data_IF_888373192517
#
_entry.id   IF_888373192517
#
_cell.length_a   1.000
_cell.length_b   1.000
_cell.length_c   1.000
_cell.angle_alpha   90.00
_cell.angle_beta   90.00
_cell.angle_gamma   90.00
#
_symmetry.space_group_name_H-M   'P 1'
#
loop_
_entity.id
_entity.type
_entity.pdbx_description
1 polymer ?
#
# COMPACT_ATOMS: atom_id res chain seq x y z
N UNK A 1 -2.12 5.50 -26.62
CA UNK A 1 -1.61 6.75 -25.46
C UNK A 1 -1.15 6.34 -24.57
N UNK A 2 0.26 6.82 -23.79
CA UNK A 2 0.48 6.07 -22.92
C UNK A 2 0.05 6.21 -21.50
N UNK A 3 1.14 5.70 -20.44
CA UNK A 3 0.31 5.61 -19.02
C UNK A 3 0.63 7.19 -18.46
N UNK A 4 -0.73 7.60 -18.28
CA UNK A 4 -1.04 8.84 -17.49
C UNK A 4 0.35 9.18 -16.45
N UNK A 5 0.88 10.23 -15.97
CA UNK A 5 2.07 10.43 -15.35
C UNK A 5 0.85 10.33 -13.26
N UNK A 6 -0.03 10.72 -13.52
CA UNK A 6 -0.88 10.38 -12.50
C UNK A 6 -0.40 8.86 -11.55
N UNK A 7 -0.15 8.15 -12.73
CA UNK A 7 -0.32 6.66 -12.20
C UNK A 7 1.29 6.66 -11.71
N UNK A 8 2.27 6.64 -12.42
CA UNK A 8 3.29 6.82 -12.17
C UNK A 8 3.79 7.51 -10.64
N UNK A 9 3.55 8.76 -10.21
CA UNK A 9 3.11 8.99 -9.26
C UNK A 9 2.26 8.33 -8.10
N UNK A 10 0.97 8.11 -8.47
CA UNK A 10 0.44 7.18 -7.35
C UNK A 10 1.00 5.60 -7.24
N UNK A 11 1.52 5.53 -7.69
CA UNK A 11 2.57 4.13 -7.83
C UNK A 11 4.08 4.23 -6.76
N UNK A 12 4.37 4.82 -6.82
CA UNK A 12 5.39 5.54 -6.59
C UNK A 12 5.16 5.72 -4.63
N UNK A 13 3.72 6.82 -4.29
CA UNK A 13 3.74 7.08 -3.21
C UNK A 13 2.93 6.39 -2.60
N UNK A 14 2.30 5.65 -2.94
CA UNK A 14 1.68 4.19 -2.78
C UNK A 14 2.96 3.16 -1.60
N UNK A 15 3.93 2.95 -2.63
CA UNK A 15 4.79 2.18 -2.07
C UNK A 15 5.25 2.91 -1.10
N UNK A 16 5.92 4.18 -1.12
CA UNK A 16 6.34 4.64 0.05
C UNK A 16 6.05 4.97 1.37
N UNK A 17 4.11 5.16 1.33
CA UNK A 17 3.02 4.79 1.88
C UNK A 17 3.48 3.64 2.88
N UNK A 18 3.33 2.50 2.30
CA UNK A 18 2.90 0.99 2.69
C UNK A 18 4.72 0.82 3.26
N UNK A 19 5.46 1.19 2.68
CA UNK A 19 7.00 1.02 3.52
C UNK A 19 6.42 1.03 5.01
N UNK A 20 6.39 2.52 5.31
CA UNK A 20 6.14 2.72 6.40
C UNK A 20 4.47 2.43 7.09
N UNK A 21 3.93 1.98 6.66
CA UNK A 21 2.65 1.55 7.31
C UNK A 21 2.53 0.20 7.63
N UNK A 22 3.34 -0.48 6.89
CA UNK A 22 3.87 -1.89 7.10
C UNK A 22 4.57 -1.95 8.24
N UNK A 23 5.92 -1.20 8.41
CA UNK A 23 6.96 -0.95 9.37
C UNK A 23 6.18 -0.63 10.76
N UNK A 24 5.17 0.39 10.83
CA UNK A 24 4.87 1.02 11.65
C UNK A 24 3.67 0.12 12.67
N UNK A 25 3.32 -0.27 11.69
CA UNK A 25 2.01 -1.83 12.21
C UNK A 25 3.01 -2.83 12.74
N UNK A 26 4.09 -3.48 12.31
CA UNK A 26 5.00 -4.51 12.57
C UNK A 26 5.40 -3.89 14.44
N UNK A 27 5.98 -2.20 14.39
CA UNK A 27 6.21 -2.12 15.46
C UNK A 27 5.12 -1.50 16.34
N UNK A 28 4.01 -1.41 16.32
CA UNK A 28 2.80 -1.30 16.74
C UNK A 28 2.39 -2.43 17.63
N UNK A 29 2.42 -4.05 16.62
CA UNK A 29 2.48 -5.37 17.29
C UNK A 29 3.33 -5.83 18.57
N UNK A 30 4.85 -5.57 18.29
CA UNK A 30 6.11 -6.40 18.04
C UNK A 30 6.67 -5.27 19.82
N UNK A 31 6.12 -4.28 19.71
CA UNK A 31 6.86 -3.31 20.79
C UNK A 31 6.13 -3.30 21.86
N UNK A 32 6.96 -4.08 23.03
CA UNK A 32 5.97 -3.91 24.55
C UNK A 32 5.99 -2.43 25.59
N UNK A 33 7.25 -1.87 24.69
CA UNK A 33 7.44 -0.47 25.51
C UNK A 33 7.53 0.58 24.38
N UNK A 34 6.62 1.51 24.31
CA UNK A 34 6.83 2.31 23.34
C UNK A 34 7.80 3.42 23.70
N UNK A 35 8.76 3.89 22.53
CA UNK A 35 9.73 4.95 22.87
C UNK A 35 9.46 6.60 22.88
N UNK A 36 8.04 6.93 22.82
CA UNK A 36 7.45 7.88 22.74
C UNK A 36 6.00 7.26 22.62
N UNK A 37 5.47 8.73 23.91
CA UNK A 37 3.78 8.43 23.72
C UNK A 37 3.23 9.61 23.49
N UNK A 38 1.71 9.70 22.74
CA UNK A 38 0.98 10.82 21.83
C UNK A 38 -0.19 11.00 22.56
N UNK A 39 -0.73 12.36 22.79
CA UNK A 39 -2.04 12.62 23.45
C UNK A 39 -2.59 13.67 22.26
N UNK A 40 -4.00 13.36 22.04
CA UNK A 40 -4.01 14.53 20.88
C UNK A 40 -4.81 15.65 21.33
N UNK A 41 -4.73 16.85 20.84
CA UNK A 41 -5.15 18.43 21.29
C UNK A 41 -6.00 18.58 21.30
N UNK A 42 -6.87 17.49 20.73
CA UNK A 42 -8.83 17.71 20.48
C UNK A 42 -9.18 16.48 20.66
N UNK A 43 -10.80 16.62 21.14
CA UNK A 43 -11.50 15.50 21.91
C UNK A 43 -11.44 15.75 23.24
N UNK A 44 -12.92 15.58 23.76
CA UNK A 44 -13.02 15.65 24.89
C UNK A 44 -12.32 14.94 26.10
N UNK A 45 -11.63 13.79 25.49
CA UNK A 45 -10.91 12.94 26.55
C UNK A 45 -9.98 12.15 25.31
N UNK A 46 -8.35 12.96 25.22
CA UNK A 46 -7.98 12.26 24.27
C UNK A 46 -7.13 11.04 24.74
N UNK A 47 -7.12 10.11 24.47
CA UNK A 47 -5.98 8.85 24.93
C UNK A 47 -4.88 9.16 24.70
N UNK A 48 -3.87 8.56 25.72
CA UNK A 48 -2.50 8.16 25.34
C UNK A 48 -2.37 7.59 24.12
N UNK A 49 -1.63 6.97 23.30
CA UNK A 49 -1.13 6.21 22.62
C UNK A 49 0.35 6.39 22.23
N UNK A 50 1.16 4.89 22.10
CA UNK A 50 2.17 5.16 21.24
C UNK A 50 2.44 6.14 20.22
N UNK A 51 3.47 6.40 20.27
CA UNK A 51 4.22 7.39 18.57
C UNK A 51 4.10 6.50 17.99
N UNK A 52 4.40 5.35 17.55
CA UNK A 52 4.22 4.40 16.64
C UNK A 52 2.75 3.91 16.07
N UNK A 53 2.04 4.27 16.86
CA UNK A 53 0.49 3.37 16.38
C UNK A 53 -0.20 5.21 16.35
N UNK A 54 0.29 6.71 16.36
CA UNK A 54 0.04 7.94 16.10
C UNK A 54 0.28 8.17 14.13
N UNK A 55 1.84 7.62 14.56
CA UNK A 55 2.23 7.20 12.85
C UNK A 55 1.50 6.56 11.72
N UNK A 56 1.20 5.33 12.31
CA UNK A 56 0.63 4.44 11.76
C UNK A 56 -0.97 5.12 11.48
N UNK A 57 -1.50 5.29 12.44
CA UNK A 57 -2.77 5.68 11.77
C UNK A 57 -3.06 7.11 11.10
N UNK A 58 -1.69 7.84 11.09
CA UNK A 58 -1.64 9.39 10.25
C UNK A 58 -1.13 8.78 8.99
N UNK A 59 -0.41 7.69 8.73
CA UNK A 59 -0.04 6.90 7.35
C UNK A 59 -1.29 6.34 6.75
N UNK A 60 -2.21 5.96 7.24
CA UNK A 60 -3.53 5.15 7.13
C UNK A 60 -4.47 6.08 6.58
N UNK A 61 -4.99 7.32 7.33
CA UNK A 61 -5.36 8.79 6.44
C UNK A 61 -5.25 9.17 5.47
N UNK A 62 -3.51 9.24 5.19
CA UNK A 62 -2.97 9.56 4.09
C UNK A 62 -3.06 8.43 3.19
N UNK A 63 -3.10 7.47 3.13
CA UNK A 63 -3.14 6.52 2.08
C UNK A 63 -4.36 6.02 2.15
N UNK A 64 -5.76 6.31 2.57
CA UNK A 64 -6.87 5.76 2.33
C UNK A 64 -7.45 7.17 1.40
N UNK A 65 -6.66 8.86 1.72
CA UNK A 65 -7.19 9.50 0.86
C UNK A 65 -6.67 9.27 -0.52
N UNK A 66 -5.17 8.77 -0.23
CA UNK A 66 -4.82 8.73 -1.56
C UNK A 66 -5.08 7.13 -2.58
N UNK A 67 -5.67 6.65 -2.22
CA UNK A 67 -6.57 5.33 -2.46
C UNK A 67 -8.19 5.71 -2.89
N UNK A 68 -8.43 7.02 -2.28
CA UNK A 68 -9.98 7.59 -3.05
C UNK A 68 -9.55 8.28 -4.12
N UNK A 69 -8.64 9.01 -4.00
CA UNK A 69 -7.54 9.79 -5.47
C UNK A 69 -7.26 8.90 -6.58
N UNK A 70 -7.16 7.79 -6.22
CA UNK A 70 -6.69 6.69 -7.39
C UNK A 70 -7.74 5.98 -8.08
N UNK A 71 -8.93 5.83 -6.84
CA UNK A 71 -9.97 5.29 -7.90
C UNK A 71 -10.88 6.16 -8.82
N UNK A 72 -10.66 7.40 -7.92
CA UNK A 72 -11.44 8.80 -8.83
C UNK A 72 -10.61 8.69 -10.37
N UNK A 73 -9.73 8.70 -10.43
CA UNK A 73 -8.80 8.56 -11.12
C UNK A 73 -8.67 7.89 -12.12
N UNK A 74 -8.89 6.40 -11.24
CA UNK A 74 -8.84 4.79 -12.35
C UNK A 74 -10.47 5.38 -13.00
N UNK A 75 -11.25 5.25 -12.32
CA UNK A 75 -12.57 5.79 -13.23
C UNK A 75 -13.13 7.16 -14.24
N UNK A 76 -12.80 7.86 -13.85
CA UNK A 76 -12.58 9.33 -14.72
C UNK A 76 -11.49 9.30 -16.01
N UNK A 77 -10.45 8.69 -15.88
CA UNK A 77 -9.51 8.39 -16.90
C UNK A 77 -9.70 6.96 -17.78
N UNK A 78 -10.88 5.85 -17.31
CA UNK A 78 -10.75 4.90 -17.99
C UNK A 78 -9.92 3.64 -17.45
N UNK A 79 -8.57 4.23 -16.81
CA UNK A 79 -7.39 3.31 -16.66
C UNK A 79 -8.09 1.85 -15.65
N UNK A 80 -9.24 2.15 -15.13
CA UNK A 80 -9.57 0.86 -14.26
C UNK A 80 -9.98 -0.31 -15.06
N UNK A 81 -10.05 -0.22 -16.38
CA UNK A 81 -10.04 -1.25 -17.64
C UNK A 81 -9.01 -1.99 -17.49
N UNK A 82 -7.55 -1.92 -17.28
CA UNK A 82 -6.71 -2.33 -17.11
C UNK A 82 -5.98 -3.07 -15.48
N UNK A 83 -7.11 -2.97 -14.78
CA UNK A 83 -6.96 -3.77 -13.55
C UNK A 83 -8.26 -4.21 -12.86
N UNK A 84 -9.27 -3.93 -13.70
CA UNK A 84 -10.66 -5.12 -13.35
C UNK A 84 -10.62 -5.98 -14.48
N UNK A 85 -10.50 -7.43 -13.93
CA UNK A 85 -11.43 -8.44 -15.33
C UNK A 85 -12.59 -8.07 -15.90
N UNK A 86 -12.66 -7.51 -17.24
CA UNK A 86 -13.67 -7.85 -18.44
C UNK A 86 -14.37 -8.85 -18.69
N UNK A 87 -13.64 -10.10 -18.41
CA UNK A 87 -14.10 -11.32 -18.99
C UNK A 87 -13.82 -12.33 -18.20
N UNK A 88 -14.34 -13.80 -18.65
CA UNK A 88 -14.41 -14.50 -17.42
C UNK A 88 -13.21 -15.72 -18.08
N UNK A 89 -12.66 -15.41 -18.99
CA UNK A 89 -11.14 -16.25 -19.97
C UNK A 89 -9.96 -15.83 -18.85
N UNK A 90 -9.70 -14.53 -17.89
CA UNK A 90 -8.77 -14.15 -16.95
C UNK A 90 -9.09 -15.46 -16.14
N UNK A 91 -9.38 -16.02 -15.82
CA UNK A 91 -9.04 -17.48 -15.08
C UNK A 91 -8.48 -18.25 -15.60
N UNK A 92 -8.89 -19.05 -16.99
CA UNK A 92 -8.02 -20.07 -17.61
C UNK A 92 -7.08 -19.45 -17.88
N UNK A 93 -6.33 -18.24 -18.57
CA UNK A 93 -5.04 -17.31 -18.71
C UNK A 93 -3.97 -16.81 -17.67
N UNK A 94 -4.94 -17.03 -16.47
CA UNK A 94 -4.08 -16.60 -15.52
C UNK A 94 -3.52 -18.02 -14.63
N UNK A 95 -4.27 -18.94 -15.16
CA UNK A 95 -3.67 -20.67 -15.00
C UNK A 95 -2.64 -20.81 -15.59
N UNK A 96 -2.64 -20.48 -17.02
CA UNK A 96 -1.86 -20.95 -17.74
C UNK A 96 -0.50 -20.21 -17.83
N UNK A 97 -0.60 -18.53 -17.22
CA UNK A 97 0.56 -17.68 -16.34
C UNK A 97 1.19 -18.26 -15.54
N UNK A 98 0.37 -18.99 -14.61
CA UNK A 98 0.71 -19.55 -13.31
C UNK A 98 2.16 -20.87 -13.42
N UNK A 99 1.71 -21.74 -14.59
CA UNK A 99 1.99 -22.43 -14.92
C UNK A 99 3.28 -22.48 -15.33
N UNK A 100 3.72 -21.37 -16.56
CA UNK A 100 4.66 -20.51 -16.95
C UNK A 100 5.90 -20.10 -16.47
N UNK A 101 5.56 -19.31 -15.06
CA UNK A 101 6.10 -18.64 -14.12
C UNK A 101 6.78 -20.15 -13.51
N UNK A 102 5.50 -20.84 -12.92
CA UNK A 102 6.39 -22.40 -12.53
C UNK A 102 7.13 -22.48 -12.97
N UNK A 103 7.51 -23.00 -13.95
CA UNK A 103 8.32 -23.54 -15.35
C UNK A 103 9.47 -22.89 -15.71
N UNK A 104 9.30 -21.72 -15.24
CA UNK A 104 10.79 -21.03 -15.41
C UNK A 104 10.59 -20.50 -17.25
N UNK A 105 9.87 -20.49 -17.29
CA UNK A 105 9.81 -19.60 -18.80
C UNK A 105 8.51 -18.82 -18.79
N UNK A 106 9.33 -17.64 -19.17
CA UNK A 106 8.20 -16.69 -18.82
C UNK A 106 7.19 -16.23 -19.85
N UNK A 107 5.97 -15.83 -18.96
CA UNK A 107 5.11 -15.35 -20.09
C UNK A 107 5.86 -14.29 -20.86
N UNK A 108 5.41 -14.31 -21.90
CA UNK A 108 5.32 -12.93 -22.95
C UNK A 108 4.67 -11.87 -22.27
N UNK A 109 5.11 -11.03 -21.56
CA UNK A 109 4.41 -9.65 -20.65
C UNK A 109 4.82 -8.44 -21.96
N UNK A 110 3.63 -7.63 -21.95
CA UNK A 110 3.93 -6.26 -22.86
C UNK A 110 2.78 -5.57 -21.96
N UNK A 111 3.37 -5.65 -20.59
CA UNK A 111 2.51 -4.34 -19.49
C UNK A 111 2.19 -2.53 -19.88
N UNK A 112 2.82 -2.56 -21.38
CA UNK A 112 2.63 -1.01 -22.06
C UNK A 112 0.97 -0.97 -22.46
N UNK A 113 0.97 -1.88 -23.34
CA UNK A 113 -0.65 -2.29 -23.76
C UNK A 113 -1.40 -2.85 -23.04
N UNK A 114 -1.17 -4.32 -22.55
CA UNK A 114 -1.87 -4.93 -21.28
C UNK A 114 -1.09 -5.59 -20.39
N UNK A 115 -1.85 -5.92 -19.61
CA UNK A 115 -0.83 -7.01 -18.02
C UNK A 115 -1.53 -8.30 -18.84
N UNK A 116 -1.27 -9.55 -18.05
CA UNK A 116 -1.77 -11.02 -18.51
C UNK A 116 -2.65 -10.68 -17.60
N UNK A 117 -3.21 -11.99 -17.21
CA UNK A 117 -4.42 -12.29 -16.62
C UNK A 117 -4.12 -12.50 -15.06
N UNK A 118 -3.13 -13.52 -14.47
CA UNK A 118 -2.69 -13.40 -13.49
C UNK A 118 -2.39 -12.26 -12.46
N UNK A 119 -1.64 -10.88 -13.58
CA UNK A 119 -1.22 -9.53 -12.68
C UNK A 119 -2.97 -8.90 -13.22
N UNK A 120 -3.61 -8.74 -14.04
CA UNK A 120 -4.82 -8.54 -13.81
C UNK A 120 -5.25 -8.69 -12.18
N UNK A 121 -5.72 -10.06 -12.05
CA UNK A 121 -6.26 -10.57 -10.62
C UNK A 121 -5.57 -10.28 -9.42
N UNK A 122 -3.99 -10.58 -9.32
CA UNK A 122 -3.38 -9.53 -8.81
C UNK A 122 -3.36 -8.20 -7.90
N UNK A 123 -3.80 -7.53 -9.54
CA UNK A 123 -3.82 -6.34 -9.14
C UNK A 123 -5.43 -5.58 -8.83
N UNK A 124 -6.51 -6.30 -9.06
CA UNK A 124 -7.93 -6.50 -8.54
C UNK A 124 -7.97 -6.89 -7.27
N UNK A 125 -7.31 -8.14 -7.19
CA UNK A 125 -7.12 -8.19 -5.58
C UNK A 125 -6.74 -7.16 -4.70
N UNK A 126 -5.52 -6.87 -5.22
CA UNK A 126 -4.80 -5.66 -4.05
C UNK A 126 -5.70 -4.18 -4.01
N UNK A 127 -6.11 -4.25 -5.34
CA UNK A 127 -6.72 -2.76 -5.17
C UNK A 127 -7.90 -2.54 -4.40
N UNK A 128 -9.01 -3.81 -4.77
CA UNK A 128 -10.14 -3.37 -4.37
C UNK A 128 -10.89 -4.74 -3.47
N UNK A 129 -9.61 -5.62 -2.88
CA UNK A 129 -10.06 -6.72 -1.92
C UNK A 129 -9.15 -6.20 -0.53
N UNK A 130 -7.99 -6.58 -0.68
CA UNK A 130 -7.24 -6.51 0.35
C UNK A 130 -6.72 -4.79 0.59
N UNK A 131 -7.00 -3.86 -0.34
CA UNK A 131 -6.59 -2.54 0.45
C UNK A 131 -8.05 -2.38 1.20
N UNK A 132 -9.47 -2.30 0.56
CA UNK A 132 -10.42 -1.81 1.51
C UNK A 132 -10.66 -3.14 2.51
N UNK A 133 -10.21 -4.09 3.22
CA UNK A 133 -9.98 -4.92 4.24
C UNK A 133 -9.45 -4.47 4.99
N UNK A 134 -7.74 -3.96 4.71
CA UNK A 134 -7.28 -3.32 5.96
C UNK A 134 -7.42 -1.95 6.20
N UNK A 135 -8.18 -1.24 5.27
CA UNK A 135 -9.31 0.33 5.67
C UNK A 135 -10.16 -0.32 6.52
N UNK A 136 -11.05 -1.23 6.50
CA UNK A 136 -11.94 -1.78 7.30
C UNK A 136 -11.75 -1.80 8.46
N UNK A 137 -10.41 -3.48 8.63
CA UNK A 137 -10.14 -3.66 9.85
C UNK A 137 -9.16 -2.65 10.42
N UNK A 138 -8.42 -1.40 9.86
CA UNK A 138 -7.84 -0.99 10.29
C UNK A 138 -8.41 0.20 11.21
N UNK A 139 -9.53 0.73 10.61
CA UNK A 139 -10.86 1.63 10.66
C UNK A 139 -11.31 1.04 12.44
N UNK A 140 -11.50 -0.13 12.57
CA UNK A 140 -11.97 -0.83 13.38
C UNK A 140 -11.39 -1.13 14.41
N UNK A 141 -9.74 -1.39 14.61
CA UNK A 141 -8.87 -1.01 15.44
C UNK A 141 -8.98 0.49 15.90
N UNK A 142 -9.01 1.09 15.12
CA UNK A 142 -8.81 2.88 15.19
C UNK A 142 -9.41 3.20 17.15
N UNK A 143 -8.67 4.67 17.43
CA UNK A 143 -9.47 5.19 17.86
C UNK A 143 -11.03 6.02 17.73
N UNK A 144 -10.85 6.24 16.11
CA UNK A 144 -12.35 7.11 15.41
C UNK A 144 -13.37 6.11 15.70
N UNK A 145 -13.23 4.38 15.95
CA UNK A 145 -14.35 3.43 16.09
C UNK A 145 -15.49 3.77 17.43
N UNK A 146 -16.67 4.23 17.16
CA UNK A 146 -17.57 4.73 18.32
C UNK A 146 -17.79 3.85 19.55
N UNK A 147 -17.09 4.36 20.37
CA UNK A 147 -17.36 3.80 21.85
C UNK A 147 -18.93 3.23 21.98
N UNK A 148 -19.43 3.82 21.72
CA UNK A 148 -21.14 3.89 22.25
C UNK A 148 -21.92 2.51 21.25
N UNK A 149 -21.29 2.43 20.42
CA UNK A 149 -22.02 1.49 19.35
C UNK A 149 -21.85 -0.05 19.87
N UNK A 150 -22.68 -0.09 20.83
CA UNK A 150 -22.68 -1.83 21.43
C UNK A 150 -22.37 -2.64 20.38
N UNK A 151 -23.86 -2.60 19.41
CA UNK A 151 -24.86 -3.45 18.86
C UNK A 151 -23.44 -3.20 17.42
N UNK A 152 -22.92 -2.85 16.87
CA UNK A 152 -22.12 -2.69 16.24
C UNK A 152 -20.80 -3.16 16.55
N UNK A 153 -20.27 -3.19 17.76
CA UNK A 153 -18.89 -3.32 18.66
C UNK A 153 -19.29 -5.24 18.65
N UNK A 154 -20.80 -5.84 18.80
CA UNK A 154 -20.52 -7.43 18.70
C UNK A 154 -20.47 -7.78 17.37
N UNK A 155 -21.29 -7.41 16.58
CA UNK A 155 -21.17 -7.68 15.20
C UNK A 155 -20.23 -7.83 14.72
N UNK A 156 -18.99 -7.01 14.74
CA UNK A 156 -18.10 -6.84 14.75
C UNK A 156 -16.59 -6.81 15.01
N UNK A 157 -16.12 -7.69 16.45
CA UNK A 157 -15.28 -7.87 17.24
C UNK A 157 -13.80 -7.55 16.94
N UNK A 158 -13.15 -6.63 17.63
CA UNK A 158 -12.00 -5.76 17.60
C UNK A 158 -11.07 -7.51 17.37
N UNK A 159 -11.12 -8.65 17.77
CA UNK A 159 -10.66 -9.95 17.64
C UNK A 159 -10.42 -10.06 16.12
N UNK A 160 -11.70 -10.42 15.39
CA UNK A 160 -11.83 -10.53 14.41
C UNK A 160 -11.09 -9.91 12.98
N UNK A 161 -10.69 -8.15 13.47
CA UNK A 161 -10.58 -6.88 12.57
C UNK A 161 -9.13 -7.60 13.01
N UNK A 162 -8.58 -7.82 14.14
CA UNK A 162 -6.93 -8.11 14.31
C UNK A 162 -7.02 -9.25 12.99
N UNK A 163 -7.43 -10.34 13.33
CA UNK A 163 -7.23 -11.88 12.81
C UNK A 163 -7.07 -11.76 11.26
N UNK A 164 -8.27 -10.82 10.86
CA UNK A 164 -7.58 -10.75 9.12
C UNK A 164 -7.07 -9.40 8.93
N UNK A 165 -6.59 -8.41 10.19
CA UNK A 165 -5.53 -7.58 9.46
C UNK A 165 -4.03 -7.76 9.11
N UNK A 166 -3.48 -8.62 10.20
CA UNK A 166 -2.45 -9.11 10.24
C UNK A 166 -1.95 -10.01 9.17
N UNK A 167 -3.10 -10.52 8.46
CA UNK A 167 -2.85 -11.63 6.97
C UNK A 167 -2.67 -11.18 5.52
N UNK A 168 -3.73 -9.31 5.84
CA UNK A 168 -3.77 -8.63 4.86
C UNK A 168 -2.41 -8.02 5.07
N UNK A 169 -1.32 -7.41 5.85
CA UNK A 169 -0.19 -6.82 6.09
C UNK A 169 0.58 -7.88 5.33
N UNK A 170 0.65 -9.62 5.77
CA UNK A 170 1.12 -10.31 4.95
C UNK A 170 1.04 -10.65 3.47
N UNK A 171 -0.28 -10.52 2.86
CA UNK A 171 -0.32 -10.51 2.02
C UNK A 171 0.15 -9.47 0.99
N UNK A 172 0.30 -7.82 1.73
CA UNK A 172 0.55 -6.84 0.96
C UNK A 172 2.23 -7.22 0.75
N UNK A 173 2.65 -7.86 1.89
CA UNK A 173 4.82 -7.55 1.82
C UNK A 173 4.96 -8.89 1.09
N UNK A 174 4.24 -10.35 0.89
CA UNK A 174 4.31 -11.35 -0.43
C UNK A 174 3.55 -10.38 -1.51
N UNK A 175 2.97 -10.00 -1.63
CA UNK A 175 2.48 -9.32 -3.33
C UNK A 175 3.61 -7.83 -3.68
N UNK A 176 4.23 -7.10 -2.69
CA UNK A 176 5.70 -6.43 -2.96
C UNK A 176 6.83 -7.69 -3.37
N UNK A 177 6.98 -8.12 -2.90
CA UNK A 177 8.41 -8.86 -2.84
C UNK A 177 7.91 -9.75 -4.02
N UNK A 178 6.81 -10.07 -4.50
CA UNK A 178 7.06 -10.90 -5.85
C UNK A 178 6.36 -10.24 -7.07
N UNK A 179 5.83 -9.01 -6.90
CA UNK A 179 5.66 -7.81 -7.98
C UNK A 179 7.31 -7.43 -8.04
N UNK A 180 8.10 -7.26 -6.95
CA UNK A 180 9.39 -6.65 -7.66
C UNK A 180 10.06 -7.55 -8.33
N UNK A 181 10.14 -9.17 -8.01
CA UNK A 181 11.03 -9.63 -8.36
C UNK A 181 10.36 -10.09 -9.87
N UNK A 182 9.39 -10.25 -10.74
CA UNK A 182 8.65 -10.36 -12.01
C UNK A 182 9.28 -9.16 -12.62
N UNK A 183 9.06 -8.01 -11.81
CA UNK A 183 9.12 -6.86 -12.72
C UNK A 183 11.09 -6.86 -12.83
N UNK A 184 11.94 -7.24 -12.19
CA UNK A 184 13.36 -7.06 -12.14
C UNK A 184 13.86 -8.29 -12.96
N UNK A 185 12.92 -9.43 -12.99
CA UNK A 185 13.33 -10.72 -14.43
C UNK A 185 12.40 -10.25 -15.21
N UNK A 186 11.43 -9.89 -15.47
CA UNK A 186 10.95 -10.05 -17.33
C UNK A 186 11.33 -8.47 -18.19
N UNK A 187 12.77 -8.03 -17.94
CA UNK A 187 12.86 -6.72 -18.48
C UNK A 187 13.05 -5.58 -17.58
N UNK A 188 13.58 -5.90 -16.73
CA UNK A 188 13.83 -4.97 -16.10
C UNK A 188 13.20 -3.35 -16.55
N UNK A 189 14.55 -2.81 -17.09
CA UNK A 189 14.55 -1.46 -18.40
C UNK A 189 13.43 -0.94 -18.78
N UNK A 190 12.68 -2.49 -19.17
CA UNK A 190 11.47 -1.73 -20.03
C UNK A 190 10.20 -1.69 -18.71
N UNK A 191 10.37 -2.43 -17.99
CA UNK A 191 9.38 -2.57 -16.95
C UNK A 191 9.48 -0.96 -15.92
N UNK A 192 10.47 -0.55 -15.55
CA UNK A 192 10.90 0.67 -14.71
C UNK A 192 10.77 2.04 -15.97
N UNK A 193 11.12 1.62 -17.45
CA UNK A 193 10.19 2.64 -18.46
C UNK A 193 9.05 2.64 -18.36
N UNK A 194 8.44 1.81 -17.93
CA UNK A 194 6.69 1.62 -17.95
C UNK A 194 6.04 2.16 -17.28
N UNK A 195 6.64 2.10 -15.67
CA UNK A 195 6.11 2.56 -14.06
C UNK A 195 6.97 3.26 -13.94
N UNK A 196 8.06 4.51 -14.07
CA UNK A 196 8.52 5.51 -13.80
C UNK A 196 8.64 6.74 -14.63
N UNK A 197 9.47 5.70 -15.98
CA UNK A 197 9.49 7.07 -17.54
C UNK A 197 8.84 7.09 -18.08
N UNK A 198 7.42 6.36 -17.96
CA UNK A 198 6.62 7.16 -18.89
C UNK A 198 6.55 6.72 -20.36
N UNK A 199 7.14 6.18 -20.56
CA UNK A 199 7.60 5.24 -22.00
C UNK A 199 7.50 3.94 -22.43
N UNK A 200 7.49 3.34 -23.34
CA UNK A 200 7.97 1.73 -23.97
C UNK A 200 9.17 1.60 -24.41
N UNK A 201 10.31 1.92 -24.06
CA UNK A 201 11.69 1.66 -24.44
C UNK A 201 12.75 0.80 -23.74
N UNK A 202 13.99 0.66 -24.05
CA UNK A 202 14.85 -0.01 -23.29
C UNK A 202 16.17 0.72 -22.85
N UNK A 203 16.00 1.62 -22.22
CA UNK A 203 17.15 2.64 -21.81
C UNK A 203 17.01 3.06 -20.02
N UNK A 204 17.97 3.92 -19.97
CA UNK A 204 18.08 3.66 -18.18
C UNK A 204 17.27 4.95 -17.24
N UNK A 205 16.57 5.58 -18.25
CA UNK A 205 15.73 7.04 -17.86
C UNK A 205 14.92 6.21 -16.38
N UNK A 206 13.89 5.45 -16.52
CA UNK A 206 13.04 5.12 -15.63
C UNK A 206 13.97 4.68 -14.26
N UNK A 207 14.89 3.46 -14.53
CA UNK A 207 15.61 3.11 -13.56
C UNK A 207 15.88 4.32 -12.64
N UNK A 208 16.51 5.38 -13.83
CA UNK A 208 17.43 6.50 -12.58
C UNK A 208 16.07 7.28 -11.57
N UNK A 209 15.17 7.51 -11.98
CA UNK A 209 13.98 7.99 -11.59
C UNK A 209 13.81 6.49 -9.99
N UNK A 210 13.92 5.51 -10.54
CA UNK A 210 13.48 4.47 -9.17
C UNK A 210 14.24 4.87 -8.59
N UNK A 211 15.41 5.04 -8.80
CA UNK A 211 16.72 4.98 -7.84
C UNK A 211 16.66 6.15 -6.74
N UNK A 212 16.24 7.06 -7.22
CA UNK A 212 15.82 8.35 -6.74
C UNK A 212 14.42 7.94 -5.99
N UNK A 213 13.68 7.42 -6.40
CA UNK A 213 12.27 6.99 -5.11
C UNK A 213 12.89 5.91 -4.16
N UNK A 214 13.81 4.94 -4.47
CA UNK A 214 14.41 4.14 -3.65
C UNK A 214 14.80 4.96 -2.72
N UNK A 215 15.86 6.09 -2.49
CA UNK A 215 16.73 6.95 -2.25
C UNK A 215 15.72 7.49 -1.04
N UNK A 216 14.55 8.21 -1.80
CA UNK A 216 13.13 8.77 -1.10
C UNK A 216 12.63 8.09 -0.04
N UNK A 217 12.27 6.66 -0.23
CA UNK A 217 11.84 5.72 0.34
C UNK A 217 12.81 5.72 1.70
N UNK A 218 14.10 5.69 1.46
CA UNK A 218 14.89 5.25 2.48
C UNK A 218 15.49 6.08 3.56
N UNK A 219 15.15 7.55 3.03
CA UNK A 219 15.13 8.76 3.57
C UNK A 219 13.31 9.19 4.16
N UNK A 220 12.84 8.85 3.94
CA UNK A 220 11.55 8.72 4.54
C UNK A 220 11.18 7.36 5.88
N UNK A 221 12.25 6.42 5.81
CA UNK A 221 12.12 5.33 6.91
C UNK A 221 13.04 5.47 7.73
N UNK A 222 14.24 6.73 7.45
CA UNK A 222 14.47 7.08 8.71
C UNK A 222 14.32 8.35 9.40
N UNK A 223 13.86 9.01 8.45
CA UNK A 223 12.41 9.75 9.24
C UNK A 223 11.59 9.62 9.76
N UNK A 224 10.93 8.25 9.87
CA UNK A 224 9.96 7.54 10.54
C UNK A 224 10.53 7.15 11.89
N UNK A 225 11.54 7.73 12.79
CA UNK A 225 11.79 7.45 14.08
C UNK A 225 11.72 8.36 14.62
N UNK A 226 11.42 7.93 16.09
CA UNK A 226 10.84 8.40 17.20
C UNK A 226 11.45 10.03 17.33
N UNK A 227 13.11 10.43 16.97
CA UNK A 227 13.76 11.26 17.40
C UNK A 227 13.16 12.54 15.95
N UNK A 228 12.81 11.99 14.66
CA UNK A 228 12.62 13.56 13.79
C UNK A 228 11.34 13.53 14.01
N UNK A 229 10.37 11.66 14.45
CA UNK A 229 8.83 12.28 14.62
C UNK A 229 8.01 12.98 15.68
N UNK A 230 8.62 13.31 16.71
CA UNK A 230 8.25 14.26 17.41
C UNK A 230 7.94 15.46 17.67
N UNK A 231 9.06 16.49 16.78
CA UNK A 231 8.20 17.65 16.76
C UNK A 231 7.00 17.40 15.65
N UNK A 232 6.69 16.43 14.69
CA UNK A 232 5.74 16.21 13.69
C UNK A 232 4.51 16.43 14.48
N UNK A 233 5.03 15.69 15.47
CA UNK A 233 3.55 14.73 16.23
C UNK A 233 3.38 15.67 17.45
N UNK A 234 4.07 16.75 17.69
CA UNK A 234 3.68 17.58 18.68
C UNK A 234 3.00 19.02 18.14
N UNK A 235 3.00 19.24 16.94
CA UNK A 235 2.13 19.95 15.97
C UNK A 235 0.52 19.96 16.47
N UNK A 236 0.41 18.37 16.36
CA UNK A 236 -1.16 17.74 16.77
C UNK A 236 -1.49 17.25 17.81
N UNK A 237 -0.17 17.26 19.16
CA UNK A 237 -1.02 16.71 20.22
C UNK A 237 0.38 17.26 21.27
N UNK A 238 0.55 16.40 22.90
CA UNK A 238 1.25 16.39 23.43
C UNK A 238 2.38 15.00 23.06
N UNK A 239 3.34 15.49 22.73
CA UNK A 239 4.47 14.14 23.12
C UNK A 239 4.94 13.99 24.26
N UNK A 240 4.99 12.43 24.92
CA UNK A 240 5.69 12.47 26.55
C UNK A 240 6.67 11.48 25.83
N UNK A 241 7.79 11.43 26.55
CA UNK A 241 8.56 9.59 27.42
C UNK A 241 7.58 8.96 27.94
#
# INVERSE_FOLDING_TARGET
>A
MGFPAWLAWQHFFNIFLMVLIIRSGWQVRTQRRPPATWTARWGANPKKISINLWLHQSLDILWMVNGALFVVLLISTGQWMRVVPTSWEVFPNALSAILQYASLDWPTENGWVNYNSLQVIAYFVAIFVAAPLAAFTGFRMSGAWPSKAQVLSKIYPVEVARAIHLPVMFYFLGFIVVHVALVLSTGALRNLNHMYGGQDAVNWYGFWIFFVSLLIIVGGWFAARPLFLAPIASLFGKVGR
#
